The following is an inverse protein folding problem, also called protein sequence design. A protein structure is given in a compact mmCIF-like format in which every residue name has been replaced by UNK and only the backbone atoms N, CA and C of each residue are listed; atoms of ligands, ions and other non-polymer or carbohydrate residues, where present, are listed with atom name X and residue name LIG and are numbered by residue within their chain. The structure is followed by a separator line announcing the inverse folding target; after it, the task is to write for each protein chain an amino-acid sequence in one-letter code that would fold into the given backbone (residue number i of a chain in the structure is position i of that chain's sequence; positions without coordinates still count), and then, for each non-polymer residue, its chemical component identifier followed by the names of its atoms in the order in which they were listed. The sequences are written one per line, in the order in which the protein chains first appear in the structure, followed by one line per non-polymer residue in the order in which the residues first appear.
data_IF_574885646815
#
_entry.id   IF_574885646815
#
_cell.length_a   1.000
_cell.length_b   1.000
_cell.length_c   1.000
_cell.angle_alpha   90.00
_cell.angle_beta   90.00
_cell.angle_gamma   90.00
#
_symmetry.space_group_name_H-M   'P 1'
#
loop_
_entity.id
_entity.type
_entity.pdbx_description
1 polymer ?
#
# COMPACT_ATOMS: atom_id res chain seq x y z
N UNK A 1 -13.37 6.89 -2.22
CA UNK A 1 -12.36 5.96 -2.80
C UNK A 1 -12.24 6.32 -4.26
N UNK A 2 -10.82 6.42 -4.21
CA UNK A 2 -10.45 6.56 -5.69
C UNK A 2 -11.01 5.63 -6.43
N UNK A 3 -11.46 5.91 -8.08
CA UNK A 3 -11.36 4.70 -8.40
C UNK A 3 -9.96 4.13 -9.10
N UNK A 4 -10.06 2.91 -8.84
CA UNK A 4 -8.64 1.75 -9.70
C UNK A 4 -9.26 1.87 -11.35
N UNK A 5 -8.03 2.19 -11.81
CA UNK A 5 -8.63 2.36 -13.00
C UNK A 5 -7.92 0.63 -13.52
N UNK A 6 -8.09 -0.54 -14.63
CA UNK A 6 -7.34 -1.94 -14.81
C UNK A 6 -7.33 -1.69 -16.13
N UNK A 7 -6.53 -2.78 -16.74
CA UNK A 7 -6.06 -3.29 -17.95
C UNK A 7 -6.76 -4.91 -17.47
N UNK A 8 -7.06 -5.82 -18.54
CA UNK A 8 -7.49 -6.80 -18.54
C UNK A 8 -6.95 -7.35 -19.62
N UNK A 9 -5.92 -8.43 -19.70
CA UNK A 9 -5.20 -8.97 -21.38
C UNK A 9 -5.27 -10.66 -20.66
N UNK A 10 -6.44 -11.28 -21.97
CA UNK A 10 -6.23 -12.52 -22.22
C UNK A 10 -6.91 -12.46 -23.96
N UNK A 11 -6.23 -14.01 -24.19
CA UNK A 11 -5.93 -14.00 -25.74
C UNK A 11 -7.34 -15.25 -25.58
N UNK A 12 -8.28 -15.78 -24.83
CA UNK A 12 -9.43 -16.39 -24.65
C UNK A 12 -10.84 -15.18 -24.69
N UNK A 13 -11.08 -14.66 -25.84
CA UNK A 13 -12.41 -13.91 -25.60
C UNK A 13 -13.33 -14.07 -24.41
N UNK A 14 -13.77 -15.33 -24.15
CA UNK A 14 -14.69 -15.92 -23.33
C UNK A 14 -14.00 -15.23 -21.78
N UNK A 15 -12.84 -15.58 -21.31
CA UNK A 15 -12.06 -15.65 -19.92
C UNK A 15 -12.22 -13.90 -19.96
N UNK A 16 -11.80 -12.76 -20.84
CA UNK A 16 -11.25 -11.68 -21.01
C UNK A 16 -12.36 -10.68 -20.68
N UNK A 17 -13.93 -11.36 -21.69
CA UNK A 17 -15.54 -10.95 -21.25
C UNK A 17 -15.58 -11.31 -19.55
N UNK A 18 -15.69 -12.06 -18.82
CA UNK A 18 -15.64 -12.30 -17.94
C UNK A 18 -14.88 -11.66 -16.82
N UNK A 19 -13.68 -11.45 -16.85
CA UNK A 19 -13.11 -10.27 -16.14
C UNK A 19 -13.54 -9.12 -16.23
N UNK A 20 -13.54 -8.79 -17.59
CA UNK A 20 -14.31 -7.34 -17.46
C UNK A 20 -15.46 -7.37 -17.46
N UNK A 21 -16.41 -8.06 -16.82
CA UNK A 21 -18.01 -8.27 -16.41
C UNK A 21 -17.61 -8.13 -14.96
N UNK A 22 -16.92 -9.05 -14.21
CA UNK A 22 -16.51 -8.78 -12.68
C UNK A 22 -16.24 -7.66 -12.18
N UNK A 23 -15.34 -6.79 -13.48
CA UNK A 23 -14.67 -5.32 -13.13
C UNK A 23 -15.69 -4.02 -12.61
N UNK A 24 -17.13 -4.38 -13.82
CA UNK A 24 -18.21 -3.61 -13.96
C UNK A 24 -19.13 -3.80 -12.79
N UNK A 25 -18.98 -4.73 -12.28
CA UNK A 25 -19.85 -5.05 -11.24
C UNK A 25 -19.13 -4.46 -9.48
N UNK A 26 -18.02 -4.01 -10.04
CA UNK A 26 -17.44 -4.25 -8.46
C UNK A 26 -16.80 -2.24 -8.28
N UNK A 27 -17.54 -2.16 -7.67
CA UNK A 27 -17.53 -0.49 -7.23
C UNK A 27 -16.35 -0.09 -7.47
N UNK A 28 -16.26 1.19 -7.58
CA UNK A 28 -15.18 1.71 -7.88
C UNK A 28 -13.75 1.14 -8.81
N UNK A 29 -13.92 0.32 -9.62
CA UNK A 29 -13.35 0.02 -10.19
C UNK A 29 -13.93 0.08 -11.93
N UNK A 30 -12.65 0.56 -12.72
CA UNK A 30 -13.00 0.56 -13.85
C UNK A 30 -11.78 0.12 -15.29
N UNK A 31 -12.56 -0.44 -16.02
CA UNK A 31 -11.92 -1.38 -17.25
C UNK A 31 -11.57 -0.21 -18.56
N UNK A 32 -10.25 0.50 -18.16
CA UNK A 32 -9.89 1.46 -19.68
C UNK A 32 -9.37 0.40 -20.15
N UNK A 33 -8.97 -0.79 -20.72
CA UNK A 33 -8.86 -1.52 -21.91
C UNK A 33 -8.75 -3.23 -21.35
N UNK A 34 -9.63 -3.40 -22.77
CA UNK A 34 -9.57 -5.45 -22.90
C UNK A 34 -8.02 -5.42 -24.11
N UNK A 35 -7.32 -6.44 -24.29
CA UNK A 35 -6.65 -6.43 -24.77
C UNK A 35 -6.80 -8.23 -25.03
N UNK A 36 -6.60 -8.40 -26.30
CA UNK A 36 -5.88 -9.89 -26.59
C UNK A 36 -4.41 -10.64 -26.52
N UNK A 37 -3.49 -9.58 -26.84
CA UNK A 37 -1.91 -9.64 -26.48
C UNK A 37 -1.33 -8.59 -25.79
N UNK A 38 0.19 -9.06 -25.60
CA UNK A 38 0.78 -8.47 -24.77
C UNK A 38 1.40 -6.98 -25.63
N UNK A 39 1.37 -7.03 -27.11
CA UNK A 39 1.36 -5.50 -27.69
C UNK A 39 0.26 -4.69 -27.33
N UNK A 40 -1.27 -5.15 -27.63
CA UNK A 40 -2.18 -4.62 -27.58
C UNK A 40 -1.81 -3.87 -25.63
N UNK A 41 -1.83 -4.70 -24.95
CA UNK A 41 -1.42 -4.27 -23.51
C UNK A 41 -0.68 -3.10 -23.16
N UNK A 42 0.50 -3.50 -23.84
CA UNK A 42 1.77 -2.16 -24.18
C UNK A 42 1.14 -0.93 -24.43
N UNK A 43 0.28 -0.86 -25.57
CA UNK A 43 -0.35 0.05 -26.44
C UNK A 43 -1.15 0.76 -25.60
N UNK A 44 -1.93 0.19 -24.78
CA UNK A 44 -3.20 0.53 -23.90
C UNK A 44 -2.03 1.18 -22.69
N UNK A 45 -1.31 0.72 -22.30
CA UNK A 45 -0.43 1.48 -20.96
C UNK A 45 0.37 3.23 -21.48
N UNK A 46 0.70 3.12 -22.53
CA UNK A 46 1.49 4.10 -23.11
C UNK A 46 0.16 5.27 -23.66
N UNK A 47 -1.18 4.76 -23.84
CA UNK A 47 -2.15 5.95 -23.98
C UNK A 47 -2.87 5.87 -22.49
N UNK A 48 -2.65 5.51 -21.76
CA UNK A 48 -3.61 5.67 -20.68
C UNK A 48 -3.09 6.82 -19.66
N UNK A 49 -3.71 7.67 -19.35
CA UNK A 49 -2.92 8.32 -18.04
C UNK A 49 -2.64 7.99 -16.53
N UNK A 50 -3.27 7.05 -16.39
CA UNK A 50 -2.60 5.95 -15.51
C UNK A 50 -3.15 4.71 -15.19
N UNK A 51 -2.95 3.90 -14.88
CA UNK A 51 -3.51 2.27 -14.66
C UNK A 51 -2.70 1.84 -13.40
N UNK A 52 -3.98 1.37 -12.51
CA UNK A 52 -3.86 0.71 -11.46
C UNK A 52 -3.45 -0.56 -11.13
N UNK A 53 -3.57 -1.45 -11.94
CA UNK A 53 -3.91 -2.92 -12.18
C UNK A 53 -4.19 -3.60 -13.21
N UNK A 54 -3.53 -4.28 -13.05
CA UNK A 54 -3.62 -5.27 -14.68
C UNK A 54 -4.32 -6.85 -14.38
N UNK A 55 -4.87 -6.97 -14.62
CA UNK A 55 -5.39 -8.94 -14.89
C UNK A 55 -4.62 -9.22 -16.05
N UNK A 56 -4.25 -10.23 -16.08
CA UNK A 56 -2.97 -11.17 -17.15
C UNK A 56 -2.94 -12.46 -17.06
N UNK A 57 -3.54 -13.02 -18.34
CA UNK A 57 -3.14 -13.64 -18.47
C UNK A 57 -2.01 -14.61 -18.45
N UNK A 58 -1.53 -15.69 -18.36
CA UNK A 58 0.17 -16.16 -17.89
C UNK A 58 0.70 -16.56 -19.53
N UNK A 59 -0.62 -17.63 -19.89
CA UNK A 59 -0.39 -18.34 -21.52
C UNK A 59 -1.19 -17.27 -22.61
N UNK A 60 -0.25 -16.78 -23.12
CA UNK A 60 -0.68 -16.52 -24.26
C UNK A 60 0.10 -16.37 -25.41
N UNK A 61 -0.16 -16.85 -26.59
CA UNK A 61 0.61 -16.37 -28.21
C UNK A 61 1.69 -14.91 -27.55
N UNK A 62 2.60 -15.04 -28.81
CA UNK A 62 3.98 -14.78 -28.83
C UNK A 62 4.97 -14.02 -28.09
N UNK A 63 4.18 -13.41 -26.54
CA UNK A 63 4.66 -13.22 -25.45
C UNK A 63 3.80 -13.92 -24.43
N UNK A 64 4.03 -14.62 -23.12
CA UNK A 64 3.81 -14.56 -22.11
C UNK A 64 3.23 -13.92 -21.30
N UNK A 65 2.36 -14.15 -20.51
CA UNK A 65 2.14 -12.61 -19.40
C UNK A 65 3.10 -12.66 -18.32
N UNK A 66 4.23 -13.43 -18.19
CA UNK A 66 5.19 -13.58 -17.26
C UNK A 66 6.24 -12.57 -17.65
N UNK A 67 6.61 -12.75 -19.35
CA UNK A 67 7.67 -11.56 -19.67
C UNK A 67 7.29 -10.63 -19.90
N UNK A 68 5.49 -10.31 -19.99
CA UNK A 68 5.00 -9.13 -20.19
C UNK A 68 5.54 -8.18 -18.91
N UNK A 69 5.04 -9.04 -17.45
CA UNK A 69 5.17 -8.44 -16.84
C UNK A 69 6.69 -8.06 -15.80
N UNK A 70 7.36 -9.18 -16.31
CA UNK A 70 8.98 -9.04 -16.43
C UNK A 70 9.49 -7.54 -17.03
N UNK A 71 8.74 -7.51 -18.28
CA UNK A 71 9.27 -5.60 -18.71
C UNK A 71 8.86 -4.32 -18.75
N UNK A 72 7.81 -4.97 -17.42
CA UNK A 72 6.77 -3.33 -16.69
C UNK A 72 8.34 -2.82 -15.71
N UNK A 73 7.90 -1.60 -15.50
CA UNK A 73 9.05 -1.33 -14.77
C UNK A 73 8.57 -0.74 -13.61
N UNK A 74 9.28 -0.97 -12.41
CA UNK A 74 8.23 -1.07 -10.99
C UNK A 74 7.42 -0.12 -10.42
N UNK A 75 7.15 1.38 -10.92
CA UNK A 75 6.14 2.06 -11.31
C UNK A 75 4.99 1.86 -11.92
N UNK A 76 4.73 0.57 -12.44
CA UNK A 76 3.73 0.51 -13.48
C UNK A 76 2.69 -0.49 -12.60
N UNK A 77 1.46 -0.98 -13.31
CA UNK A 77 -0.10 -1.37 -12.29
C UNK A 77 0.59 -2.89 -11.77
N UNK A 78 -0.31 -3.18 -10.89
CA UNK A 78 0.09 -4.06 -9.86
C UNK A 78 -0.63 -5.21 -11.10
N UNK A 79 0.19 -5.98 -10.82
CA UNK A 79 0.01 -7.43 -11.80
C UNK A 79 -0.84 -8.82 -10.91
N UNK A 80 -2.36 -9.17 -11.28
CA UNK A 80 -2.67 -9.94 -11.10
C UNK A 80 -2.29 -10.95 -12.10
N UNK A 81 -1.90 -12.02 -12.08
CA UNK A 81 -2.03 -13.40 -13.18
C UNK A 81 -3.26 -13.95 -12.92
N UNK A 82 -3.98 -14.42 -14.06
CA UNK A 82 -4.80 -15.28 -14.39
C UNK A 82 -4.31 -16.63 -15.19
N UNK A 83 -5.02 -18.00 -14.99
CA UNK A 83 -4.27 -18.84 -15.37
C UNK A 83 -5.32 -20.35 -15.03
N UNK A 84 -5.02 -21.46 -16.04
CA UNK A 84 -5.72 -22.54 -15.57
C UNK A 84 -4.90 -23.58 -14.99
N UNK A 85 -3.55 -23.12 -14.58
CA UNK A 85 -2.44 -23.96 -14.01
C UNK A 85 -2.13 -23.71 -12.80
N UNK A 86 -2.26 -24.38 -11.39
CA UNK A 86 -1.87 -23.58 -10.37
C UNK A 86 -0.19 -24.08 -10.12
N UNK A 87 0.77 -24.58 -10.87
CA UNK A 87 2.14 -24.61 -10.86
C UNK A 87 2.46 -23.25 -10.87
N UNK A 88 1.92 -22.19 -11.96
CA UNK A 88 2.40 -21.00 -12.21
C UNK A 88 2.72 -19.87 -10.72
N UNK A 89 1.63 -20.28 -9.50
CA UNK A 89 1.60 -19.85 -8.56
C UNK A 89 2.99 -20.01 -7.86
N UNK A 90 3.68 -21.02 -8.35
CA UNK A 90 4.81 -21.35 -7.16
C UNK A 90 6.37 -20.58 -7.88
N UNK A 91 6.19 -20.28 -9.44
CA UNK A 91 7.38 -19.56 -10.13
C UNK A 91 6.74 -17.76 -10.23
N UNK A 92 5.94 -17.53 -9.79
CA UNK A 92 5.42 -16.21 -9.33
C UNK A 92 6.21 -15.58 -8.35
N UNK A 93 6.70 -16.16 -7.65
CA UNK A 93 7.66 -16.13 -6.19
C UNK A 93 9.03 -14.50 -6.99
N UNK A 94 9.33 -14.95 -8.05
CA UNK A 94 10.31 -14.42 -8.80
C UNK A 94 10.15 -13.25 -9.26
N UNK A 95 8.27 -12.91 -9.88
CA UNK A 95 7.79 -11.48 -10.37
C UNK A 95 7.22 -10.92 -8.78
N UNK A 96 7.22 -9.75 -8.77
CA UNK A 96 6.99 -9.15 -7.76
C UNK A 96 4.86 -8.65 -8.04
N UNK A 97 4.61 -9.83 -8.51
CA UNK A 97 3.11 -10.12 -8.69
C UNK A 97 2.39 -10.42 -7.39
N UNK A 98 0.97 -9.37 -7.37
CA UNK A 98 0.40 -9.13 -6.05
C UNK A 98 -0.06 -10.53 -5.46
N UNK A 99 -0.69 -11.29 -6.84
CA UNK A 99 -1.86 -12.14 -6.50
C UNK A 99 -1.92 -13.31 -7.81
N UNK A 100 -2.61 -14.33 -7.70
CA UNK A 100 -2.60 -15.30 -8.77
C UNK A 100 -4.45 -15.41 -8.73
N UNK A 101 -4.71 -15.32 -10.05
CA UNK A 101 -6.61 -16.16 -9.47
C UNK A 101 -6.37 -17.71 -11.15
N UNK A 102 -6.84 -18.56 -10.11
CA UNK A 102 -6.60 -20.09 -11.06
C UNK A 102 -7.87 -20.13 -11.74
N UNK A 103 -8.04 -19.72 -12.98
CA UNK A 103 -9.46 -20.54 -14.04
C UNK A 103 -10.04 -21.98 -13.83
N UNK A 104 -11.18 -21.81 -13.24
CA UNK A 104 -12.29 -20.90 -13.53
C UNK A 104 -12.68 -19.85 -12.50
N UNK A 105 -12.01 -18.74 -12.54
CA UNK A 105 -11.86 -17.42 -11.69
C UNK A 105 -13.91 -16.95 -10.80
N UNK A 106 -13.79 -17.12 -10.12
CA UNK A 106 -14.99 -16.85 -8.76
C UNK A 106 -15.43 -15.49 -9.10
N UNK A 107 -16.27 -15.01 -9.06
CA UNK A 107 -16.44 -13.50 -9.05
C UNK A 107 -15.60 -12.98 -7.07
N UNK A 108 -16.16 -13.94 -6.31
CA UNK A 108 -15.65 -14.02 -4.82
C UNK A 108 -13.91 -13.59 -4.75
N UNK A 109 -13.10 -14.77 -5.29
CA UNK A 109 -12.13 -14.82 -5.58
C UNK A 109 -11.18 -13.42 -6.42
N UNK A 110 -12.23 -13.01 -7.56
CA UNK A 110 -11.75 -11.67 -8.24
C UNK A 110 -12.00 -10.47 -7.15
N UNK A 111 -13.28 -10.50 -6.68
CA UNK A 111 -13.30 -9.43 -5.49
C UNK A 111 -12.41 -9.12 -4.64
N UNK A 112 -12.56 -10.45 -3.91
CA UNK A 112 -11.15 -10.45 -2.65
C UNK A 112 -9.94 -10.12 -3.22
N UNK A 113 -9.36 -10.15 -4.45
CA UNK A 113 -7.88 -9.78 -5.51
C UNK A 113 -8.07 -8.18 -5.45
N UNK A 114 -8.90 -7.73 -6.12
CA UNK A 114 -9.13 -6.51 -6.27
C UNK A 114 -9.18 -5.60 -4.64
N UNK A 115 -9.55 -5.90 -3.58
CA UNK A 115 -9.67 -5.45 -2.36
C UNK A 115 -8.13 -5.87 -1.42
N UNK A 116 -7.24 -6.68 -2.16
CA UNK A 116 -5.94 -6.66 -1.96
C UNK A 116 -5.04 -6.24 -2.35
N UNK A 117 -5.49 -5.62 -4.10
CA UNK A 117 -4.91 -4.36 -4.64
C UNK A 117 -5.27 -3.13 -3.92
N UNK A 118 -6.66 -2.71 -3.69
CA UNK A 118 -6.65 -1.62 -2.87
C UNK A 118 -6.09 -1.00 -1.76
N UNK A 119 -6.03 -2.44 -0.81
CA UNK A 119 -4.93 -2.40 0.17
C UNK A 119 -3.54 -2.22 -0.16
N UNK A 120 -3.05 -2.62 -1.02
CA UNK A 120 -1.69 -2.54 -1.43
C UNK A 120 -1.05 -0.93 -1.87
N UNK A 121 -2.21 -0.60 -2.68
CA UNK A 121 -1.47 0.62 -3.54
C UNK A 121 -1.92 1.55 -2.53
N UNK A 122 -3.04 1.65 -1.50
CA UNK A 122 -2.99 2.76 -0.47
C UNK A 122 -2.11 2.67 0.27
N UNK A 123 -1.06 1.79 0.73
CA UNK A 123 -0.49 1.74 1.52
C UNK A 123 1.08 2.36 0.67
N UNK A 124 1.20 2.07 -0.59
CA UNK A 124 2.20 2.75 -1.50
C UNK A 124 1.67 4.28 -1.46
N UNK A 125 0.84 4.67 -2.13
CA UNK A 125 0.19 6.11 -2.21
C UNK A 125 0.69 6.71 -0.39
N UNK A 126 0.14 6.34 0.53
CA UNK A 126 0.39 7.39 1.67
C UNK A 126 1.85 6.51 2.37
N UNK A 127 2.85 5.90 1.51
CA UNK A 127 4.38 5.66 1.96
C UNK A 127 5.13 6.99 1.02
N UNK A 128 4.20 7.26 0.16
CA UNK A 128 4.90 8.94 -0.88
C UNK A 128 4.49 10.24 0.04
N UNK A 129 3.71 10.15 0.66
CA UNK A 129 3.02 11.31 1.64
C UNK A 129 4.34 12.21 2.25
N UNK A 130 4.36 13.25 2.25
CA UNK A 130 5.57 13.83 2.86
C UNK A 130 5.24 14.86 3.82
N UNK A 131 6.11 15.27 4.77
CA UNK A 131 5.87 16.40 5.72
C UNK A 131 7.39 17.32 5.23
N UNK A 132 6.95 18.77 5.59
CA UNK A 132 8.11 19.76 5.20
C UNK A 132 8.68 20.01 6.70
N UNK A 133 9.95 20.19 7.36
CA UNK A 133 10.09 20.63 8.69
C UNK A 133 11.46 21.63 8.30
N UNK A 134 11.59 22.30 9.42
CA UNK A 134 12.67 23.62 9.56
C UNK A 134 13.65 22.79 10.43
N UNK A 135 14.75 22.29 9.61
CA UNK A 135 15.93 21.88 10.85
C UNK A 135 17.23 23.15 10.16
N UNK A 136 17.93 23.54 11.02
CA UNK A 136 18.89 23.99 11.37
C UNK A 136 18.72 25.13 10.48
N UNK A 137 17.37 26.02 9.52
CA UNK A 137 17.60 26.68 8.90
C UNK A 137 17.23 26.27 7.45
N UNK A 138 17.50 25.05 7.18
CA UNK A 138 16.93 24.66 6.40
C UNK A 138 15.76 23.77 6.20
N UNK A 139 14.90 23.83 5.21
CA UNK A 139 13.60 22.74 4.84
C UNK A 139 14.13 21.25 4.40
N UNK A 140 14.03 20.52 5.44
CA UNK A 140 13.60 19.44 5.25
C UNK A 140 12.42 18.31 5.10
N UNK A 141 12.54 17.90 3.61
CA UNK A 141 11.50 16.95 3.30
C UNK A 141 11.38 15.37 4.01
N UNK A 142 10.64 15.02 4.68
CA UNK A 142 10.48 13.45 5.34
C UNK A 142 9.15 12.75 4.84
N UNK A 143 9.55 11.92 4.77
CA UNK A 143 8.73 10.92 4.26
C UNK A 143 7.74 10.26 5.37
N UNK A 144 6.09 10.37 5.32
CA UNK A 144 6.03 9.73 6.57
C UNK A 144 6.04 8.42 6.78
N UNK A 145 6.25 7.70 6.16
CA UNK A 145 6.58 5.81 6.14
C UNK A 145 7.75 5.48 6.48
N UNK A 146 9.08 6.85 6.51
CA UNK A 146 9.87 6.42 6.80
C UNK A 146 10.31 6.97 8.59
N UNK A 147 9.09 7.57 9.26
CA UNK A 147 9.17 7.92 10.35
C UNK A 147 8.51 6.83 11.18
N UNK A 148 9.74 6.34 12.38
CA UNK A 148 9.07 5.68 13.66
C UNK A 148 8.52 6.20 14.64
N UNK A 149 8.92 6.99 15.27
CA UNK A 149 8.39 7.45 16.55
C UNK A 149 8.80 9.21 16.25
N UNK A 150 7.94 10.42 17.02
CA UNK A 150 7.82 11.77 17.14
C UNK A 150 8.41 11.90 18.73
N UNK A 151 9.59 12.67 19.15
CA UNK A 151 9.37 13.02 20.93
C UNK A 151 9.60 14.37 21.09
N UNK A 152 8.24 14.99 22.01
CA UNK A 152 8.57 15.91 22.36
C UNK A 152 9.80 16.37 23.38
N UNK A 153 10.36 17.51 22.74
CA UNK A 153 11.31 18.17 23.55
C UNK A 153 11.23 19.53 24.40
N UNK A 154 10.61 19.64 25.26
CA UNK A 154 10.37 21.38 25.30
C UNK A 154 9.33 22.07 23.54
N UNK A 155 10.21 22.94 23.37
CA UNK A 155 9.68 23.55 22.32
C UNK A 155 10.06 23.07 21.00
N UNK A 156 10.67 22.12 21.33
CA UNK A 156 11.22 21.18 19.78
C UNK A 156 10.23 19.81 19.84
N UNK A 157 10.65 19.19 18.58
CA UNK A 157 10.58 17.28 18.34
C UNK A 157 11.75 17.06 17.81
N UNK A 158 11.55 16.19 18.06
CA UNK A 158 12.92 15.23 17.47
C UNK A 158 11.99 14.23 16.75
N UNK A 159 12.03 13.91 15.10
CA UNK A 159 11.49 12.90 14.42
C UNK A 159 12.81 11.82 13.91
N UNK A 160 12.26 10.75 14.90
CA UNK A 160 13.64 9.24 14.78
C UNK A 160 12.66 8.92 13.20
N UNK A 161 13.84 8.74 12.01
CA UNK A 161 13.78 8.17 11.45
C UNK A 161 14.16 6.08 10.83
N UNK A 162 13.69 5.29 10.11
CA UNK A 162 13.97 3.95 10.30
C UNK A 162 15.23 4.35 9.27
N UNK A 163 15.07 5.34 8.14
CA UNK A 163 16.31 5.28 7.20
C UNK A 163 17.81 5.88 7.63
N UNK A 164 17.91 6.40 9.23
CA UNK A 164 18.84 7.14 9.66
C UNK A 164 18.91 7.27 11.39
N UNK A 165 19.95 7.10 12.01
CA UNK A 165 20.10 6.90 13.79
C UNK A 165 19.95 8.20 14.00
N UNK A 166 20.26 9.43 13.46
CA UNK A 166 20.15 11.07 13.61
C UNK A 166 18.68 11.08 13.30
N UNK A 167 18.13 11.54 14.98
CA UNK A 167 16.77 12.48 14.99
C UNK A 167 16.85 13.67 14.16
N UNK A 168 15.93 14.30 13.29
CA UNK A 168 15.20 15.37 12.84
C UNK A 168 15.12 16.44 14.01
N UNK A 169 15.43 17.30 14.26
CA UNK A 169 15.09 18.04 15.13
C UNK A 169 14.87 19.17 14.62
N UNK A 170 12.98 19.90 14.90
CA UNK A 170 12.25 21.02 14.55
C UNK A 170 12.02 22.10 15.68
N UNK A 171 12.10 23.09 15.23
CA UNK A 171 10.98 24.28 16.68
C UNK A 171 9.87 24.04 15.97
N UNK A 172 8.71 23.00 16.72
CA UNK A 172 7.50 23.14 16.61
C UNK A 172 7.02 22.04 17.87
N UNK A 173 6.08 22.37 17.99
CA UNK A 173 5.08 21.82 19.08
C UNK A 173 4.65 20.59 18.29
N UNK A 174 4.34 19.33 20.20
CA UNK A 174 4.28 18.38 19.93
C UNK A 174 2.76 18.04 18.97
N UNK A 175 2.02 18.97 19.55
CA UNK A 175 0.24 19.56 19.08
C UNK A 175 0.43 20.12 17.80
N UNK A 176 1.08 20.80 17.10
CA UNK A 176 0.74 21.38 16.38
C UNK A 176 1.63 20.58 15.04
N UNK A 177 2.31 19.63 15.24
CA UNK A 177 2.64 18.44 14.41
C UNK A 177 1.17 17.43 14.44
N UNK A 178 0.94 16.87 15.83
CA UNK A 178 -0.38 15.83 15.61
C UNK A 178 -0.86 16.43 15.01
N UNK A 179 -1.67 18.15 14.50
CA UNK A 179 -3.02 18.20 13.79
C UNK A 179 -2.39 18.14 12.14
N UNK A 180 -1.21 17.82 12.15
CA UNK A 180 -0.75 18.20 10.06
C UNK A 180 -0.79 16.85 10.04
N UNK A 181 -0.57 15.93 11.28
CA UNK A 181 -0.17 14.52 10.37
C UNK A 181 -1.32 13.55 10.26
N UNK A 182 -1.73 12.41 9.18
CA UNK A 182 -2.87 12.17 8.80
C UNK A 182 -3.07 11.05 10.77
N UNK A 183 -4.37 11.39 11.58
CA UNK A 183 -4.82 10.70 12.14
C UNK A 183 -5.10 8.87 12.30
N UNK A 184 -5.48 8.81 11.42
CA UNK A 184 -5.25 7.07 11.11
C UNK A 184 -4.06 6.36 10.83
N UNK A 185 -2.90 7.19 10.70
CA UNK A 185 -1.45 6.88 10.75
C UNK A 185 -0.60 7.19 11.96
N UNK A 186 -0.78 8.52 12.48
CA UNK A 186 -0.48 9.20 13.73
C UNK A 186 -0.96 8.92 14.90
N UNK A 187 -0.89 8.37 15.50
CA UNK A 187 -1.11 8.96 17.17
C UNK A 187 -0.31 9.13 18.36
N UNK A 188 -0.68 10.19 18.73
CA UNK A 188 -0.42 10.45 20.38
C UNK A 188 -0.49 9.55 21.10
N UNK A 189 0.83 9.16 22.10
CA UNK A 189 0.05 7.85 22.87
C UNK A 189 1.08 8.46 24.31
N UNK A 190 1.46 9.39 24.39
CA UNK A 190 2.16 10.29 25.84
C UNK A 190 1.94 11.54 25.59
N UNK A 191 2.05 12.34 27.03
CA UNK A 191 2.72 13.69 26.70
C UNK A 191 3.58 13.72 25.49
N UNK A 192 4.40 13.12 25.84
CA UNK A 192 6.18 13.60 24.55
C UNK A 192 6.27 12.67 23.92
N UNK A 193 5.07 11.54 23.15
CA UNK A 193 5.38 11.05 22.01
C UNK A 193 4.23 10.77 21.59
N UNK A 194 4.36 11.12 19.77
CA UNK A 194 3.43 10.20 19.01
C UNK A 194 4.11 9.50 17.93
N UNK A 195 3.39 8.07 17.74
CA UNK A 195 3.66 7.31 17.25
C UNK A 195 3.42 7.01 15.52
N UNK A 196 3.79 6.53 14.69
CA UNK A 196 2.98 5.59 13.41
C UNK A 196 2.59 4.47 13.92
N UNK A 197 1.88 4.01 13.60
CA UNK A 197 0.76 3.17 14.23
C UNK A 197 1.20 1.82 13.22
N UNK A 198 1.78 2.18 11.85
CA UNK A 198 1.97 1.06 11.15
C UNK A 198 3.67 0.37 11.68
N UNK A 199 4.19 1.17 12.86
CA UNK A 199 5.84 0.36 13.15
C UNK A 199 5.26 0.10 14.89
N UNK A 200 4.11 -0.16 14.80
CA UNK A 200 3.89 -0.80 16.22
C UNK A 200 4.01 -2.11 16.32
N UNK A 201 5.18 -2.70 16.94
CA UNK A 201 5.69 -4.42 16.66
C UNK A 201 5.41 -4.96 17.73
N UNK A 202 4.65 -4.50 19.02
CA UNK A 202 3.95 -4.96 20.00
C UNK A 202 3.34 -4.19 21.39
N UNK A 203 2.67 -4.44 22.35
CA UNK A 203 2.03 -4.37 23.02
C UNK A 203 2.57 -4.97 24.43
N UNK A 204 2.35 -4.13 25.24
CA UNK A 204 2.42 -4.97 26.94
C UNK A 204 2.31 -3.73 27.96
N UNK A 205 0.90 -4.25 28.70
CA UNK A 205 0.63 -3.40 29.70
C UNK A 205 -0.18 -2.42 28.98
N UNK A 206 1.18 -1.06 29.59
CA UNK A 206 0.85 0.04 29.12
C UNK A 206 2.40 0.65 28.41
N UNK A 207 2.96 -0.15 27.50
CA UNK A 207 3.99 0.38 26.96
C UNK A 207 3.84 -0.13 25.20
N UNK A 208 4.42 0.06 24.16
CA UNK A 208 4.24 -0.06 23.23
C UNK A 208 5.76 -0.56 22.68
N UNK A 209 5.75 -1.29 21.76
CA UNK A 209 7.45 -1.74 21.21
C UNK A 209 7.18 -1.25 19.79
N UNK A 210 8.78 -0.14 19.64
CA UNK A 210 8.51 0.34 17.83
C UNK A 210 9.98 0.22 17.81
N UNK A 211 10.84 -0.28 16.83
CA UNK A 211 12.01 -0.68 16.66
C UNK A 211 13.07 -1.31 17.67
N UNK A 212 12.27 -2.11 18.20
CA UNK A 212 12.86 -2.92 19.49
C UNK A 212 12.89 -2.10 20.84
N UNK A 213 12.80 -0.64 20.59
CA UNK A 213 12.32 0.11 22.14
C UNK A 213 10.98 0.32 22.74
N UNK A 214 10.84 0.41 23.83
CA UNK A 214 9.53 0.86 24.70
C UNK A 214 9.20 1.84 24.87
N UNK A 215 8.04 2.26 24.52
CA UNK A 215 7.24 3.56 24.92
C UNK A 215 6.05 4.05 25.55
N UNK A 216 6.38 4.63 26.50
CA UNK A 216 5.02 4.40 27.72
C UNK A 216 3.92 4.80 27.07
N UNK A 217 2.63 4.69 26.98
CA UNK A 217 1.47 4.62 27.03
C UNK A 217 0.44 5.49 28.13
N UNK A 218 0.71 6.89 28.00
CA UNK A 218 -0.35 7.68 28.95
C UNK A 218 -1.33 7.91 29.27
N UNK A 219 -1.89 7.69 30.32
CA UNK A 219 -2.98 7.28 31.24
C UNK A 219 -4.18 7.81 30.19
N UNK A 220 -4.44 9.29 29.67
CA UNK A 220 -5.52 9.58 28.95
C UNK A 220 -5.30 9.20 28.13
N UNK A 221 -3.83 8.73 27.10
CA UNK A 221 -4.20 7.88 25.42
C UNK A 221 -4.46 6.47 25.86
N UNK A 222 -4.80 5.53 26.71
CA UNK A 222 -5.03 4.33 26.42
C UNK A 222 -5.70 3.69 25.70
N UNK A 223 -6.85 4.56 26.46
CA UNK A 223 -8.37 4.08 25.88
C UNK A 223 -8.38 4.29 24.17
N UNK A 224 -8.67 5.17 23.85
CA UNK A 224 -8.12 5.67 22.33
C UNK A 224 -6.92 4.62 21.79
N UNK A 225 -6.04 4.52 22.41
CA UNK A 225 -5.03 3.33 21.76
C UNK A 225 -5.30 2.09 21.44
N UNK A 226 -5.77 1.80 23.09
CA UNK A 226 -6.78 0.40 23.00
C UNK A 226 -7.41 -0.44 21.36
N UNK A 227 -8.72 0.75 21.95
CA UNK A 227 -9.70 1.02 21.09
C UNK A 227 -9.60 0.76 19.56
N UNK A 228 -8.20 1.45 18.96
CA UNK A 228 -7.83 1.20 17.88
C UNK A 228 -7.30 -0.17 17.43
N UNK A 229 -6.72 -0.67 18.27
CA UNK A 229 -6.02 -2.29 18.29
C UNK A 229 -6.93 -3.47 18.38
N UNK A 230 -7.76 -3.02 19.57
CA UNK A 230 -8.88 -4.16 19.19
C UNK A 230 -9.91 -4.20 18.22
N UNK A 231 -10.26 -3.21 17.06
CA UNK A 231 -10.14 -3.31 16.01
C UNK A 231 -9.86 -3.68 15.18
N UNK A 232 -8.22 -4.12 15.38
CA UNK A 232 -7.45 -5.18 14.25
C UNK A 232 -7.44 -6.73 14.83
N UNK A 233 -6.98 -6.83 15.81
CA UNK A 233 -7.08 -7.95 16.38
C UNK A 233 -8.44 -9.00 16.21
N UNK A 234 -8.75 -9.25 15.59
CA UNK A 234 -9.49 -10.66 15.22
C UNK A 234 -9.58 -11.54 15.95
N UNK A 235 -9.82 -11.16 17.68
CA UNK A 235 -10.35 -12.28 18.66
C UNK A 235 -11.57 -12.38 18.63
#
# INVERSE_FOLDING_TARGET
MDTLRCIVVDDEPLALMQIARYAERTDGLEVVATCYDAAEALAALERAERVDLMFLDVNMPDMSGMELARSLSPEQPLVRFTTAYSEYAVEGFKVEAVDYLTKPIGYEDFAASVERARRRLGRTERRDEAIYVKESGTTRRIMLGDISVIKGLAEYVQIFLKSTQRPVTTLMSLRSLEETLPSDRFMRIHRSYLVILDAVEGMSHNRVTIAGEEYPVGESYRARFRDYFSGKTGL
#
